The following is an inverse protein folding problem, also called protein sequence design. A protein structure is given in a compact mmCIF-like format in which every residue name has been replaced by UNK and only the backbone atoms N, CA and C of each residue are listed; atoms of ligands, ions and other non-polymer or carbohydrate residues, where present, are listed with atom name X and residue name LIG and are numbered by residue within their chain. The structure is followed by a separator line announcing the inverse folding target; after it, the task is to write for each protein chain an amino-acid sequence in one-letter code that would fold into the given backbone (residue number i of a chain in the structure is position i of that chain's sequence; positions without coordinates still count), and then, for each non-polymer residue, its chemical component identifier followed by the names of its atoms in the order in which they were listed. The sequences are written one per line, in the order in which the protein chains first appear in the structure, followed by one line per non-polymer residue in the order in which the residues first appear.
data_IF_837007937058
#
_entry.id   IF_837007937058
#
_cell.length_a   1.000
_cell.length_b   1.000
_cell.length_c   1.000
_cell.angle_alpha   90.00
_cell.angle_beta   90.00
_cell.angle_gamma   90.00
#
_symmetry.space_group_name_H-M   'P 1'
#
loop_
_entity.id
_entity.type
_entity.pdbx_description
1 polymer ?
#
# COMPACT_ATOMS: atom_id res chain seq x y z
N UNK A 1 -27.76 3.47 -7.73
CA UNK A 1 -26.80 3.68 -6.39
C UNK A 1 -27.32 3.83 -5.17
N UNK A 2 -27.27 2.82 -3.59
CA UNK A 2 -27.81 2.41 -2.81
C UNK A 2 -27.15 4.13 -1.81
N UNK A 3 -26.84 5.01 -2.64
CA UNK A 3 -26.60 6.52 -1.42
C UNK A 3 -24.90 6.28 -1.77
N UNK A 4 -24.28 5.11 -1.41
CA UNK A 4 -22.84 4.85 -0.45
C UNK A 4 -22.06 5.24 -1.73
N UNK A 5 -20.47 5.60 -1.29
CA UNK A 5 -19.13 5.58 -2.32
C UNK A 5 -19.03 4.05 -2.24
N UNK A 6 -19.01 4.23 -3.07
CA UNK A 6 -18.40 2.49 -4.21
C UNK A 6 -16.43 2.47 -3.37
N UNK A 7 -15.86 4.08 -3.41
CA UNK A 7 -14.51 3.39 -2.94
C UNK A 7 -14.68 3.13 -1.07
N UNK A 8 -15.64 3.94 -0.81
CA UNK A 8 -15.50 3.07 1.07
C UNK A 8 -16.43 1.91 1.01
N UNK A 9 -17.37 1.49 0.24
CA UNK A 9 -17.09 -0.07 0.09
C UNK A 9 -16.49 -0.86 0.18
N UNK A 10 -15.29 -0.65 -0.94
CA UNK A 10 -14.20 -1.53 -0.77
C UNK A 10 -13.50 -1.56 -0.02
N UNK A 11 -12.98 -0.10 0.41
CA UNK A 11 -12.33 0.27 1.79
C UNK A 11 -12.80 -0.81 2.92
N UNK A 12 -14.20 -0.86 3.31
CA UNK A 12 -15.01 -1.59 4.03
C UNK A 12 -14.62 -2.76 3.94
N UNK A 13 -14.57 -3.62 2.60
CA UNK A 13 -14.83 -4.94 2.07
C UNK A 13 -13.25 -5.61 2.55
N UNK A 14 -12.10 -4.27 2.87
CA UNK A 14 -10.61 -4.40 3.07
C UNK A 14 -10.60 -4.68 4.37
N UNK A 15 -11.68 -3.87 5.03
CA UNK A 15 -11.40 -3.70 6.53
C UNK A 15 -11.92 -4.74 7.02
N UNK A 16 -13.30 -5.33 6.67
CA UNK A 16 -13.53 -6.62 7.23
C UNK A 16 -12.75 -8.03 7.01
N UNK A 17 -12.16 -7.81 6.16
CA UNK A 17 -11.05 -9.18 5.99
C UNK A 17 -9.78 -9.03 7.06
N UNK A 18 -9.65 -7.78 7.27
CA UNK A 18 -8.35 -7.19 8.16
C UNK A 18 -8.65 -7.58 9.70
N UNK A 19 -10.14 -6.92 9.84
CA UNK A 19 -10.87 -7.30 11.17
C UNK A 19 -10.71 -8.85 11.77
N UNK A 20 -11.36 -9.43 10.56
CA UNK A 20 -11.47 -11.16 10.55
C UNK A 20 -9.82 -11.33 11.18
N UNK A 21 -8.68 -11.07 10.95
CA UNK A 21 -7.38 -11.77 11.27
C UNK A 21 -6.89 -11.24 12.34
N UNK A 22 -7.89 -10.93 13.51
CA UNK A 22 -7.21 -10.52 14.41
C UNK A 22 -7.84 -11.58 15.22
N UNK A 23 -6.69 -12.38 16.39
CA UNK A 23 -7.07 -13.02 17.27
C UNK A 23 -7.26 -12.49 19.18
N UNK A 24 -8.16 -13.80 19.40
CA UNK A 24 -8.23 -13.32 20.63
C UNK A 24 -7.19 -12.19 21.96
N UNK A 25 -5.68 -12.70 21.65
CA UNK A 25 -4.74 -11.97 22.24
C UNK A 25 -4.83 -10.87 21.73
N UNK A 26 -5.27 -9.97 20.39
CA UNK A 26 -5.17 -8.90 20.06
C UNK A 26 -4.44 -8.66 19.02
N UNK A 27 -3.32 -9.69 18.64
CA UNK A 27 -2.28 -9.63 17.19
C UNK A 27 -3.15 -10.59 16.30
N UNK A 28 -2.58 -9.90 14.97
CA UNK A 28 -3.04 -10.37 13.53
C UNK A 28 -2.59 -11.65 13.07
N UNK A 29 -2.87 -12.08 12.69
CA UNK A 29 -2.56 -13.41 11.51
C UNK A 29 -1.89 -12.62 10.30
N UNK A 30 -0.54 -13.17 9.73
CA UNK A 30 -0.11 -12.08 8.89
C UNK A 30 -0.44 -12.54 7.33
N UNK A 31 -1.26 -13.98 6.66
CA UNK A 31 -1.91 -13.90 5.61
C UNK A 31 -2.33 -15.39 5.61
N UNK A 32 -3.84 -15.26 4.51
CA UNK A 32 -4.01 -16.41 4.14
C UNK A 32 -3.64 -16.93 3.02
N UNK A 33 -3.19 -18.29 2.95
CA UNK A 33 -2.60 -19.01 1.76
C UNK A 33 -2.76 -20.55 1.67
N UNK A 34 -2.54 -20.74 -0.04
CA UNK A 34 -3.00 -21.90 0.21
C UNK A 34 -1.84 -22.90 0.23
N UNK A 35 -2.13 -23.97 1.01
CA UNK A 35 -1.19 -24.72 1.89
C UNK A 35 -0.15 -25.49 0.44
N UNK A 36 -0.41 -25.91 -0.62
CA UNK A 36 0.37 -26.83 -1.47
C UNK A 36 1.03 -25.31 -2.58
N UNK A 37 0.21 -24.58 -2.83
CA UNK A 37 0.18 -23.67 -3.63
C UNK A 37 -0.44 -24.13 -5.16
N UNK A 38 -0.91 -25.73 -5.28
CA UNK A 38 -1.40 -26.44 -6.31
C UNK A 38 -2.47 -25.87 -7.33
N UNK A 39 -2.86 -24.72 -6.52
CA UNK A 39 -3.70 -23.52 -7.59
C UNK A 39 -3.06 -22.61 -8.73
N UNK A 40 -1.79 -22.62 -7.98
CA UNK A 40 -1.54 -21.83 -9.32
C UNK A 40 -0.65 -22.67 -10.52
N UNK A 41 -1.49 -24.17 -10.83
CA UNK A 41 -1.20 -25.10 -11.83
C UNK A 41 -2.88 -25.35 -12.14
N UNK A 42 -3.33 -24.46 -12.53
CA UNK A 42 -4.87 -24.89 -13.38
C UNK A 42 -5.69 -24.98 -12.23
N UNK A 43 -5.89 -24.83 -11.25
CA UNK A 43 -6.77 -25.01 -9.87
C UNK A 43 -7.04 -23.81 -9.43
N UNK A 44 -8.86 -23.18 -9.60
CA UNK A 44 -9.52 -22.06 -8.64
C UNK A 44 -9.35 -22.35 -7.02
N UNK A 45 -9.23 -21.14 -6.72
CA UNK A 45 -8.55 -21.33 -5.36
C UNK A 45 -9.91 -21.25 -4.63
N UNK A 46 -11.75 -21.57 -4.82
CA UNK A 46 -12.49 -21.72 -4.25
C UNK A 46 -12.75 -23.67 -4.75
N UNK A 47 -11.54 -24.20 -5.68
CA UNK A 47 -11.92 -25.68 -5.66
C UNK A 47 -10.07 -26.55 -5.61
N UNK A 48 -9.41 -25.19 -5.07
CA UNK A 48 -7.99 -25.75 -5.05
C UNK A 48 -7.98 -26.29 -3.39
N UNK A 49 -6.45 -26.58 -3.02
CA UNK A 49 -5.67 -26.62 -1.90
C UNK A 49 -7.26 -26.06 -0.53
N UNK A 50 -6.57 -26.90 0.55
CA UNK A 50 -7.24 -25.85 1.64
C UNK A 50 -6.15 -24.61 2.02
N UNK A 51 -6.80 -23.77 2.29
CA UNK A 51 -6.91 -22.17 2.98
C UNK A 51 -5.96 -22.60 3.93
N UNK A 52 -4.85 -22.25 4.79
CA UNK A 52 -4.00 -21.86 5.60
C UNK A 52 -4.26 -20.45 6.17
N UNK A 53 -4.73 -20.25 7.23
CA UNK A 53 -3.95 -19.12 8.11
C UNK A 53 -2.33 -19.09 8.77
N UNK A 54 -1.45 -18.08 8.00
CA UNK A 54 -0.42 -17.87 8.73
C UNK A 54 -0.06 -17.41 10.35
N UNK A 55 1.39 -17.72 10.81
CA UNK A 55 1.61 -17.47 12.28
C UNK A 55 1.26 -15.77 12.04
N UNK A 56 0.80 -15.25 13.14
CA UNK A 56 1.13 -13.69 13.52
C UNK A 56 2.30 -13.36 13.63
N UNK A 57 2.66 -11.83 13.33
CA UNK A 57 3.24 -11.44 13.60
C UNK A 57 3.58 -9.96 13.91
N UNK A 58 4.46 -9.04 14.53
CA UNK A 58 4.08 -7.94 14.88
C UNK A 58 3.85 -6.52 13.71
N UNK A 59 4.70 -7.43 12.62
CA UNK A 59 4.72 -6.29 11.37
C UNK A 59 3.16 -6.53 10.87
N UNK A 60 2.51 -7.53 10.38
CA UNK A 60 1.09 -7.99 9.94
C UNK A 60 0.35 -7.10 11.38
N UNK A 61 0.56 -7.18 12.40
CA UNK A 61 -0.40 -6.64 13.26
C UNK A 61 -0.21 -5.28 14.01
N UNK A 62 0.74 -4.52 13.10
CA UNK A 62 0.92 -3.26 13.41
C UNK A 62 0.22 -2.78 12.10
N UNK A 63 0.61 -3.35 11.47
CA UNK A 63 -0.07 -2.88 9.95
C UNK A 63 -1.79 -2.53 9.97
N UNK A 64 -2.17 -3.69 9.88
CA UNK A 64 -3.72 -3.64 10.15
C UNK A 64 -4.28 -3.28 11.13
N UNK A 65 -3.30 -2.62 12.41
CA UNK A 65 -3.82 -1.71 13.49
C UNK A 65 -3.93 -0.26 12.81
N UNK A 66 -2.92 0.00 12.34
CA UNK A 66 -2.60 1.21 11.26
C UNK A 66 -4.31 1.61 10.42
N UNK A 67 -4.43 0.48 9.35
CA UNK A 67 -5.38 0.38 8.17
C UNK A 67 -6.86 0.67 9.25
N UNK A 68 -7.06 -0.32 10.05
CA UNK A 68 -7.97 -0.30 10.58
C UNK A 68 -8.81 1.19 11.51
N UNK A 69 -7.37 1.57 12.01
CA UNK A 69 -7.23 3.24 12.67
C UNK A 69 -7.66 4.51 11.63
N UNK A 70 -7.20 4.25 10.61
CA UNK A 70 -7.32 5.27 9.62
C UNK A 70 -8.47 4.96 9.17
N UNK A 71 -9.23 3.82 8.95
CA UNK A 71 -10.78 4.08 8.18
C UNK A 71 -11.59 4.44 9.17
N UNK A 72 -11.78 3.77 10.47
CA UNK A 72 -12.19 3.87 11.54
C UNK A 72 -12.61 5.31 12.02
N UNK A 73 -11.51 5.95 11.85
CA UNK A 73 -11.24 7.30 12.07
C UNK A 73 -11.48 8.23 11.14
N UNK A 74 -11.85 8.03 9.68
CA UNK A 74 -12.27 8.66 8.36
C UNK A 74 -14.10 9.23 8.72
N UNK A 75 -13.70 10.43 8.99
CA UNK A 75 -15.06 11.31 8.86
C UNK A 75 -16.27 10.83 7.45
N UNK A 76 -15.00 10.99 6.63
CA UNK A 76 -16.32 10.56 5.31
C UNK A 76 -17.01 8.96 5.82
N UNK A 77 -16.24 8.14 6.13
CA UNK A 77 -16.19 6.73 6.59
C UNK A 77 -17.27 6.83 7.57
N UNK A 78 -17.10 7.03 8.89
CA UNK A 78 -17.92 7.43 9.90
C UNK A 78 -18.93 8.22 9.35
N UNK A 79 -19.08 8.80 8.68
CA UNK A 79 -20.92 9.59 8.43
C UNK A 79 -21.69 8.30 7.21
N UNK A 80 -20.84 7.16 6.67
CA UNK A 80 -21.56 6.09 5.84
C UNK A 80 -21.99 4.85 6.68
N UNK A 81 -21.19 4.80 7.13
CA UNK A 81 -20.41 3.13 8.16
C UNK A 81 -20.29 3.43 9.94
N UNK A 82 -21.33 4.27 10.30
CA UNK A 82 -20.80 4.68 11.88
C UNK A 82 -20.13 3.34 12.71
N UNK A 83 -20.91 2.23 12.51
CA UNK A 83 -21.27 1.10 13.42
C UNK A 83 -19.45 0.35 13.46
N UNK A 84 -19.22 0.36 11.77
CA UNK A 84 -18.39 -0.01 11.38
C UNK A 84 -17.32 0.16 11.91
N UNK A 85 -17.07 1.88 11.64
CA UNK A 85 -16.01 2.56 12.15
C UNK A 85 -15.75 2.60 13.46
N UNK A 86 -16.65 2.16 14.20
CA UNK A 86 -16.22 2.31 15.48
C UNK A 86 -15.96 1.10 16.48
N UNK A 87 -16.29 -0.22 15.52
CA UNK A 87 -15.81 -1.59 15.54
C UNK A 87 -14.09 -1.76 15.16
N UNK A 88 -14.02 -0.96 13.97
CA UNK A 88 -12.68 -1.31 13.80
C UNK A 88 -11.67 -0.29 14.45
N UNK A 89 -12.19 0.90 14.98
CA UNK A 89 -11.12 1.47 16.31
C UNK A 89 -11.23 0.78 17.01
N UNK A 90 -12.30 0.34 17.44
CA UNK A 90 -11.61 -1.03 18.85
C UNK A 90 -10.65 -1.95 18.55
N UNK A 91 -10.72 -2.23 17.31
CA UNK A 91 -9.85 -3.78 17.09
C UNK A 91 -8.44 -2.89 17.29
N UNK A 92 -8.37 -2.03 15.88
CA UNK A 92 -7.47 -0.82 16.55
C UNK A 92 -6.54 -1.13 17.64
N UNK A 93 -7.05 -0.22 18.40
CA UNK A 93 -6.70 -0.22 20.20
C UNK A 93 -6.52 -1.82 21.14
N UNK A 94 -7.09 -2.45 20.31
CA UNK A 94 -6.88 -3.75 21.15
C UNK A 94 -5.62 -4.41 20.70
N UNK A 95 -5.50 -4.58 19.34
CA UNK A 95 -4.17 -5.03 17.93
C UNK A 95 -2.73 -3.45 18.89
N UNK A 96 -2.87 -2.59 19.23
CA UNK A 96 -1.55 -1.34 19.94
C UNK A 96 -1.51 -2.19 21.44
N UNK A 97 -2.82 -2.33 21.97
CA UNK A 97 -2.45 -2.84 23.35
C UNK A 97 -1.37 -4.15 23.57
N UNK A 98 -2.05 -5.16 22.46
CA UNK A 98 -1.20 -6.27 21.95
C UNK A 98 0.36 -6.00 21.31
N UNK A 99 0.41 -4.90 20.41
CA UNK A 99 2.00 -5.05 20.41
C UNK A 99 2.81 -4.56 21.34
N UNK A 100 2.38 -3.28 22.16
CA UNK A 100 3.15 -3.20 23.19
C UNK A 100 3.79 -4.14 24.34
N UNK A 101 2.55 -5.05 24.07
CA UNK A 101 2.59 -6.07 25.38
C UNK A 101 3.98 -6.50 24.67
N UNK A 102 3.68 -7.18 22.75
CA UNK A 102 4.88 -8.08 22.32
C UNK A 102 6.57 -7.28 22.20
N UNK A 103 6.30 -5.97 22.25
CA UNK A 103 7.47 -4.58 22.32
C UNK A 103 7.75 -5.18 24.09
N UNK A 104 7.39 -5.32 24.74
CA UNK A 104 7.56 -5.36 26.05
C UNK A 104 8.35 -6.39 26.34
N UNK A 105 7.87 -7.58 26.21
CA UNK A 105 8.55 -8.90 26.16
C UNK A 105 8.98 -10.07 25.18
N UNK A 106 9.52 -8.81 23.75
CA UNK A 106 10.69 -9.22 23.05
C UNK A 106 11.65 -8.42 22.59
N UNK A 107 11.52 -7.34 22.79
CA UNK A 107 12.14 -6.44 22.42
C UNK A 107 11.83 -5.53 21.28
N UNK A 108 12.53 -3.98 20.98
CA UNK A 108 11.32 -3.53 19.64
C UNK A 108 12.20 -4.16 18.25
N UNK A 109 13.43 -5.13 18.60
CA UNK A 109 13.81 -5.42 16.97
C UNK A 109 13.41 -6.53 16.85
N UNK A 110 12.59 -7.25 17.88
CA UNK A 110 11.94 -8.66 17.73
C UNK A 110 10.62 -9.02 17.02
N UNK A 111 10.85 -9.10 15.47
CA UNK A 111 9.36 -10.02 15.07
C UNK A 111 9.74 -11.35 15.68
N UNK A 112 8.44 -11.63 17.39
CA UNK A 112 8.74 -12.32 18.15
C UNK A 112 7.85 -13.58 17.02
N UNK A 113 7.45 -13.69 16.22
CA UNK A 113 6.91 -14.45 15.41
C UNK A 113 7.36 -14.58 13.84
N UNK A 114 7.07 -16.28 13.31
CA UNK A 114 7.65 -15.97 12.02
C UNK A 114 7.32 -15.25 10.98
N UNK A 115 8.13 -14.80 9.87
CA UNK A 115 8.11 -14.03 9.46
C UNK A 115 8.33 -14.12 7.55
N UNK A 116 7.38 -14.26 7.29
CA UNK A 116 7.51 -14.89 5.74
C UNK A 116 8.96 -15.08 4.91
N UNK A 117 9.37 -14.41 4.60
CA UNK A 117 10.47 -13.68 2.88
C UNK A 117 11.65 -13.62 3.99
N UNK A 118 11.98 -12.62 5.14
CA UNK A 118 13.25 -12.42 5.81
C UNK A 118 13.07 -11.71 7.15
N UNK A 119 14.13 -12.86 7.83
CA UNK A 119 14.22 -12.58 9.55
C UNK A 119 14.54 -11.44 9.92
N UNK A 120 15.25 -10.16 8.50
CA UNK A 120 14.82 -8.84 9.03
C UNK A 120 14.34 -7.97 8.43
N UNK A 121 12.44 -8.10 8.43
CA UNK A 121 11.57 -7.62 8.65
C UNK A 121 11.26 -7.03 9.91
N UNK A 122 12.03 -5.60 9.82
CA UNK A 122 11.78 -4.65 11.36
C UNK A 122 10.49 -4.22 10.86
N UNK A 123 9.70 -4.02 12.01
CA UNK A 123 8.09 -3.26 12.05
C UNK A 123 7.82 -1.94 12.63
N UNK A 124 9.73 -1.48 12.53
CA UNK A 124 9.39 0.56 13.57
C UNK A 124 8.49 1.09 12.33
N UNK A 125 8.94 0.82 11.17
CA UNK A 125 7.35 1.63 10.19
C UNK A 125 5.84 1.62 10.38
N UNK A 126 5.58 0.05 10.52
CA UNK A 126 4.64 -0.10 10.84
C UNK A 126 3.60 0.18 12.08
N UNK A 127 4.92 0.24 13.18
CA UNK A 127 4.58 0.55 14.51
C UNK A 127 4.50 2.43 14.68
N UNK A 128 5.10 2.97 13.71
CA UNK A 128 5.15 4.58 14.14
C UNK A 128 3.83 4.68 12.88
N UNK A 129 3.33 4.03 11.96
CA UNK A 129 2.16 4.42 11.57
C UNK A 129 1.00 4.17 12.04
N UNK A 130 1.14 2.51 12.87
CA UNK A 130 0.09 2.22 13.43
C UNK A 130 -0.42 3.44 14.54
N UNK A 131 0.65 4.12 15.29
CA UNK A 131 0.78 5.17 16.54
C UNK A 131 0.49 6.31 16.11
N UNK A 132 0.69 7.04 14.68
CA UNK A 132 0.11 8.09 13.80
C UNK A 132 -1.19 8.01 13.79
N UNK A 133 -1.84 6.96 13.11
CA UNK A 133 -3.34 6.35 12.66
C UNK A 133 -4.63 6.31 14.46
N UNK A 134 -3.58 5.77 15.29
CA UNK A 134 -4.47 6.32 16.67
C UNK A 134 -4.30 7.44 17.18
N UNK A 135 -3.11 8.18 17.11
CA UNK A 135 -3.13 9.56 17.52
C UNK A 135 -4.12 10.71 16.56
N UNK A 136 -4.49 10.10 15.03
CA UNK A 136 -4.93 11.03 14.39
C UNK A 136 -6.63 10.61 14.63
N UNK A 137 -6.87 9.35 14.84
CA UNK A 137 -7.94 8.66 15.83
C UNK A 137 -8.63 9.27 16.90
N UNK A 138 -7.70 9.26 17.91
CA UNK A 138 -8.16 10.03 19.07
C UNK A 138 -7.73 10.91 19.69
N UNK A 139 -6.51 11.69 19.30
CA UNK A 139 -5.73 13.04 19.98
C UNK A 139 -5.06 12.47 21.49
N UNK A 140 -4.89 11.63 21.16
CA UNK A 140 -3.96 10.69 23.34
C UNK A 140 -3.00 11.12 22.84
N UNK A 141 -2.01 11.94 23.37
CA UNK A 141 -0.58 12.22 23.44
C UNK A 141 0.15 11.17 23.51
N UNK A 142 -0.09 10.50 24.07
CA UNK A 142 0.81 9.26 24.77
C UNK A 142 0.74 8.22 23.03
N UNK A 143 -0.25 8.36 22.05
CA UNK A 143 0.08 7.78 20.95
C UNK A 143 1.42 9.09 19.46
N UNK A 144 1.32 10.15 20.03
CA UNK A 144 2.30 10.98 19.93
C UNK A 144 3.37 10.68 20.02
N UNK A 145 3.68 10.45 21.45
CA UNK A 145 4.63 10.16 22.20
C UNK A 145 5.47 8.37 21.70
N UNK A 146 4.84 7.67 21.23
CA UNK A 146 5.38 6.68 20.69
C UNK A 146 5.54 6.99 19.08
N UNK A 147 4.95 7.82 18.31
CA UNK A 147 5.31 7.91 16.71
C UNK A 147 6.24 8.26 17.07
N UNK A 148 6.92 9.91 17.73
CA UNK A 148 8.17 10.35 17.90
C UNK A 148 9.51 9.13 18.44
N UNK A 149 8.61 8.20 18.99
CA UNK A 149 9.72 6.71 19.18
C UNK A 149 10.45 6.36 18.19
N UNK A 150 8.89 5.71 17.29
CA UNK A 150 10.02 4.31 16.74
C UNK A 150 10.14 5.36 15.07
N UNK A 151 9.38 6.81 14.93
CA UNK A 151 9.90 7.55 13.97
C UNK A 151 10.08 8.96 14.08
N UNK A 152 11.48 9.24 14.98
CA UNK A 152 11.63 10.39 15.58
C UNK A 152 11.94 11.87 14.47
N UNK A 153 12.95 11.46 13.49
CA UNK A 153 13.20 12.28 12.09
C UNK A 153 12.89 12.10 10.81
N UNK A 154 11.35 12.42 10.55
CA UNK A 154 10.64 12.08 9.45
C UNK A 154 11.64 12.64 8.38
N UNK A 155 12.41 13.72 7.94
CA UNK A 155 13.71 13.68 7.14
C UNK A 155 14.59 13.00 7.05
N UNK A 156 14.71 11.81 8.01
CA UNK A 156 16.29 11.36 8.22
C UNK A 156 15.75 10.19 6.33
N UNK A 157 16.97 10.41 5.71
CA UNK A 157 17.00 10.05 4.63
C UNK A 157 17.23 8.07 4.48
N UNK A 158 17.85 8.03 6.26
CA UNK A 158 17.77 6.35 6.38
C UNK A 158 16.89 5.61 6.71
N UNK A 159 15.84 6.36 6.97
CA UNK A 159 14.24 5.63 7.10
C UNK A 159 13.73 5.03 5.49
N UNK A 160 14.73 5.39 4.66
CA UNK A 160 13.94 5.19 3.33
C UNK A 160 14.09 3.65 2.74
N UNK A 161 13.36 2.69 3.26
CA UNK A 161 13.45 1.29 2.94
C UNK A 161 13.19 0.92 1.71
N UNK A 162 12.52 1.44 0.44
CA UNK A 162 12.64 1.88 -1.06
C UNK A 162 12.03 2.72 -1.71
N UNK A 163 13.12 3.06 -2.30
CA UNK A 163 12.90 4.48 -2.57
C UNK A 163 12.72 5.16 -4.14
N UNK A 164 11.05 4.79 -3.77
CA UNK A 164 10.57 4.96 -5.49
C UNK A 164 9.12 5.37 -5.09
N UNK A 165 8.56 4.96 -4.09
CA UNK A 165 7.06 6.05 -3.68
C UNK A 165 6.99 6.24 -2.12
N UNK A 166 7.09 7.10 -1.16
CA UNK A 166 7.67 7.04 0.04
C UNK A 166 6.32 7.22 1.07
N UNK A 167 5.09 7.69 -0.39
CA UNK A 167 3.52 8.07 0.83
C UNK A 167 2.86 6.98 0.85
N UNK A 168 2.74 5.99 0.66
CA UNK A 168 2.08 4.83 0.76
C UNK A 168 2.77 3.59 0.99
N UNK A 169 4.04 3.96 1.56
CA UNK A 169 4.80 2.30 2.28
C UNK A 169 5.44 3.20 3.47
N UNK A 170 5.74 2.17 4.85
CA UNK A 170 6.34 2.13 5.71
C UNK A 170 6.77 3.85 6.51
N UNK A 171 7.62 4.52 6.90
CA UNK A 171 7.26 5.43 7.72
C UNK A 171 6.80 6.54 6.74
N UNK A 172 6.71 6.68 5.43
CA UNK A 172 5.72 7.24 4.87
C UNK A 172 4.27 7.60 4.63
N UNK A 173 3.86 5.96 5.26
CA UNK A 173 2.34 6.64 5.84
C UNK A 173 2.23 7.23 6.94
N UNK A 174 3.23 6.69 8.46
CA UNK A 174 3.14 7.65 9.13
C UNK A 174 3.28 9.24 9.10
N UNK A 175 4.07 9.26 8.08
CA UNK A 175 3.94 11.07 7.53
C UNK A 175 3.04 11.63 7.23
N UNK A 176 2.66 10.88 6.36
CA UNK A 176 1.17 11.63 5.67
C UNK A 176 0.02 10.96 6.66
N UNK A 177 0.30 10.64 7.67
CA UNK A 177 -1.37 9.92 8.63
C UNK A 177 -1.21 11.43 9.17
N UNK A 178 -0.09 12.18 10.00
CA UNK A 178 0.09 12.84 10.64
C UNK A 178 -0.02 14.38 9.82
N UNK A 179 0.25 14.47 9.05
CA UNK A 179 -0.07 15.68 8.41
C UNK A 179 -0.98 16.15 8.06
N UNK A 180 -2.08 15.13 7.52
CA UNK A 180 -3.17 15.40 7.29
C UNK A 180 -4.41 14.74 8.18
N UNK A 181 -3.50 14.91 9.65
CA UNK A 181 -4.91 14.64 11.03
C UNK A 181 -5.51 15.89 10.60
N UNK A 182 -5.28 16.87 10.71
CA UNK A 182 -6.09 18.54 11.09
C UNK A 182 -6.53 18.73 9.54
N UNK A 183 -5.96 18.48 8.48
CA UNK A 183 -6.53 18.79 7.33
C UNK A 183 -7.99 18.16 6.89
N UNK A 184 -7.74 16.83 7.71
CA UNK A 184 -8.41 15.80 7.28
C UNK A 184 -9.94 15.66 8.33
N UNK A 185 -9.91 17.16 9.07
CA UNK A 185 -11.02 17.20 10.55
C UNK A 185 -11.14 16.06 11.61
N UNK A 186 -9.88 15.15 11.27
CA UNK A 186 -9.70 14.20 12.59
C UNK A 186 -8.92 14.88 13.78
N UNK A 187 -8.41 16.11 13.48
CA UNK A 187 -7.72 16.71 15.16
C UNK A 187 -7.70 18.18 14.69
N UNK A 188 -7.71 18.87 15.98
CA UNK A 188 -7.35 20.14 15.31
C UNK A 188 -5.95 20.51 15.19
N UNK A 189 -5.59 22.00 14.54
CA UNK A 189 -4.16 22.38 14.12
C UNK A 189 -3.29 22.23 15.76
N UNK A 190 -3.91 22.54 16.30
CA UNK A 190 -3.42 22.78 17.84
C UNK A 190 -3.14 21.58 18.87
N UNK A 191 -3.31 20.52 18.42
CA UNK A 191 -3.42 19.24 19.16
C UNK A 191 -1.83 18.71 18.36
N UNK A 192 -1.52 19.34 17.35
CA UNK A 192 0.14 18.50 16.69
C UNK A 192 0.80 19.37 17.07
N UNK A 193 2.39 18.67 17.17
CA UNK A 193 3.27 19.25 17.49
C UNK A 193 3.86 20.27 15.93
N UNK A 194 4.38 21.27 16.00
CA UNK A 194 4.50 22.07 14.56
C UNK A 194 5.69 21.91 14.54
N UNK A 195 6.88 21.47 15.09
CA UNK A 195 8.07 20.99 14.42
C UNK A 195 7.92 19.62 13.89
N UNK A 196 7.50 18.73 14.40
CA UNK A 196 7.00 17.23 13.83
C UNK A 196 6.63 17.40 12.93
N UNK A 197 5.25 18.44 12.89
CA UNK A 197 4.26 18.45 11.36
C UNK A 197 5.29 18.83 10.58
N UNK A 198 6.13 19.96 10.57
CA UNK A 198 6.82 20.85 9.64
C UNK A 198 8.01 19.50 8.80
N UNK A 199 8.44 18.57 9.47
CA UNK A 199 9.44 17.91 8.85
C UNK A 199 8.62 16.53 8.39
N UNK A 200 7.13 16.43 8.66
CA UNK A 200 6.64 15.19 7.89
C UNK A 200 6.10 15.72 6.45
N UNK A 201 5.51 17.48 6.75
CA UNK A 201 5.50 17.74 5.58
C UNK A 201 6.75 18.36 4.20
N UNK A 202 7.64 18.57 4.99
CA UNK A 202 8.72 18.24 4.52
C UNK A 202 8.98 17.47 3.46
N UNK A 203 9.00 16.35 4.13
CA UNK A 203 9.24 14.37 3.58
C UNK A 203 8.23 14.17 2.34
N UNK A 204 7.37 15.03 2.70
CA UNK A 204 5.64 14.56 1.71
C UNK A 204 6.56 15.63 0.59
N UNK A 205 6.62 17.13 0.73
CA UNK A 205 7.40 17.72 -0.26
C UNK A 205 8.55 17.05 -1.15
N UNK A 206 9.54 16.59 -0.10
CA UNK A 206 10.57 16.05 -0.93
C UNK A 206 10.10 14.71 -1.80
N UNK A 207 9.33 13.97 -1.33
CA UNK A 207 8.82 12.94 -2.32
C UNK A 207 8.10 13.18 -3.33
N UNK A 208 7.06 14.36 -3.40
CA UNK A 208 6.53 14.94 -4.79
C UNK A 208 7.99 15.35 -5.53
N UNK A 209 8.96 16.85 -5.02
CA UNK A 209 9.94 17.32 -6.17
C UNK A 209 10.50 16.03 -6.65
N UNK A 210 11.09 15.02 -5.89
CA UNK A 210 11.92 13.77 -6.48
C UNK A 210 11.31 13.11 -7.32
N UNK A 211 10.29 12.77 -7.49
CA UNK A 211 8.94 12.16 -8.52
C UNK A 211 9.07 13.23 -9.29
N UNK A 212 8.68 14.29 -9.86
CA UNK A 212 8.60 15.27 -10.61
C UNK A 212 9.86 15.52 -11.35
N UNK A 213 10.95 15.71 -10.34
CA UNK A 213 12.48 15.83 -11.08
C UNK A 213 12.49 14.65 -12.02
N UNK A 214 12.23 13.44 -11.53
CA UNK A 214 13.02 12.13 -12.67
C UNK A 214 11.62 12.15 -13.67
N UNK A 215 10.29 12.67 -13.14
CA UNK A 215 9.48 13.07 -14.83
C UNK A 215 10.28 14.12 -15.52
N UNK A 216 10.30 15.21 -15.76
CA UNK A 216 11.35 16.21 -16.08
C UNK A 216 11.94 15.50 -17.11
N UNK A 217 12.94 14.79 -16.49
CA UNK A 217 14.26 14.07 -16.92
C UNK A 217 13.97 13.02 -17.91
N UNK A 218 12.72 11.73 -17.78
CA UNK A 218 12.40 10.67 -18.10
C UNK A 218 12.05 11.17 -20.10
N UNK A 219 12.26 10.40 -20.92
CA UNK A 219 12.07 10.30 -22.42
C UNK A 219 10.48 10.19 -22.72
N UNK A 220 9.80 9.51 -21.67
CA UNK A 220 8.35 9.62 -21.34
C UNK A 220 7.77 10.18 -20.77
N UNK A 221 8.31 11.19 -19.73
CA UNK A 221 8.34 11.46 -18.69
C UNK A 221 7.22 10.93 -17.59
N UNK A 222 7.94 9.81 -17.44
CA UNK A 222 7.80 8.87 -16.19
C UNK A 222 8.96 9.56 -14.82
N UNK A 223 7.87 9.06 -13.50
CA UNK A 223 9.07 9.32 -12.65
C UNK A 223 9.44 7.73 -12.24
N UNK A 224 10.53 7.05 -12.77
CA UNK A 224 11.32 5.98 -12.81
C UNK A 224 12.30 6.40 -12.73
N UNK A 225 13.31 6.65 -11.83
CA UNK A 225 14.64 7.10 -11.43
C UNK A 225 15.92 5.89 -11.70
N UNK A 226 16.77 6.42 -12.23
CA UNK A 226 17.95 5.76 -12.69
C UNK A 226 18.97 6.01 -11.63
N UNK A 227 19.92 5.26 -10.68
CA UNK A 227 19.90 3.98 -11.42
C UNK A 227 19.17 2.68 -10.48
N UNK A 228 18.54 3.12 -9.74
CA UNK A 228 18.32 2.51 -8.57
C UNK A 228 17.12 1.88 -8.70
N UNK A 229 16.34 1.68 -10.23
CA UNK A 229 15.61 0.62 -10.52
C UNK A 229 16.24 0.01 -12.23
N UNK A 230 16.91 -0.57 -11.53
CA UNK A 230 17.53 -2.11 -12.05
C UNK A 230 16.41 -2.72 -13.15
N UNK A 231 16.13 -2.64 -14.41
CA UNK A 231 14.96 -3.05 -14.60
C UNK A 231 14.76 -4.20 -15.67
N UNK A 232 15.31 -5.60 -15.52
CA UNK A 232 14.99 -6.60 -16.35
C UNK A 232 13.17 -7.36 -15.60
N UNK A 233 12.52 -6.19 -15.42
CA UNK A 233 11.10 -6.60 -15.18
C UNK A 233 10.58 -5.06 -15.08
N UNK A 234 10.29 -4.02 -16.59
CA UNK A 234 10.12 -3.06 -16.37
C UNK A 234 8.34 -3.26 -16.19
N UNK A 235 7.77 -2.52 -15.20
CA UNK A 235 6.54 -2.90 -14.77
C UNK A 235 6.47 -3.01 -13.92
N UNK A 236 6.75 -3.39 -12.93
CA UNK A 236 6.71 -3.28 -11.09
C UNK A 236 6.34 -2.04 -10.72
N UNK A 237 6.80 -1.18 -11.04
CA UNK A 237 7.28 -0.08 -11.06
C UNK A 237 6.24 0.85 -11.64
N UNK A 238 5.21 0.94 -12.28
CA UNK A 238 4.02 1.67 -13.85
C UNK A 238 4.00 3.07 -12.31
N UNK A 239 3.97 3.90 -13.31
CA UNK A 239 3.90 5.11 -13.30
C UNK A 239 2.98 5.24 -12.09
N UNK A 240 1.30 4.99 -12.46
CA UNK A 240 0.46 5.76 -11.40
C UNK A 240 0.75 5.13 -9.58
N UNK A 241 1.96 4.44 -9.09
CA UNK A 241 2.04 4.09 -8.14
C UNK A 241 3.16 5.46 -7.89
N UNK A 242 4.30 5.96 -8.64
CA UNK A 242 4.99 7.00 -8.32
C UNK A 242 3.79 8.13 -8.45
N UNK A 243 2.60 8.33 -8.85
CA UNK A 243 1.75 9.56 -9.74
C UNK A 243 0.84 9.68 -7.83
N UNK A 244 0.94 8.51 -7.35
CA UNK A 244 0.67 8.69 -5.24
C UNK A 244 1.41 9.65 -4.68
N UNK A 245 2.76 9.39 -4.66
CA UNK A 245 3.65 10.46 -4.12
C UNK A 245 3.32 12.20 -4.27
N UNK A 246 3.09 12.15 -5.80
CA UNK A 246 2.76 13.29 -6.58
C UNK A 246 1.61 13.84 -6.18
N UNK A 247 0.55 12.82 -5.76
CA UNK A 247 -0.56 13.43 -5.41
C UNK A 247 -1.21 14.10 -4.00
N UNK A 248 0.03 13.35 -3.47
CA UNK A 248 -0.26 13.32 -1.49
C UNK A 248 0.86 14.54 -1.37
N UNK A 249 1.59 15.12 -2.18
CA UNK A 249 2.26 16.39 -2.40
C UNK A 249 1.47 17.94 -2.82
N UNK A 250 1.01 17.53 -4.05
CA UNK A 250 -0.08 18.41 -4.34
C UNK A 250 -1.66 18.84 -3.95
N UNK A 251 -1.90 17.65 -3.00
CA UNK A 251 -2.62 17.74 -1.93
C UNK A 251 -2.23 18.43 -0.53
N UNK A 252 -0.82 18.49 -0.70
CA UNK A 252 -0.69 19.58 0.85
C UNK A 252 -0.20 20.86 -0.22
N UNK A 253 0.06 21.04 -1.08
CA UNK A 253 0.86 22.22 -1.45
C UNK A 253 1.54 22.25 -2.93
N UNK A 254 -0.05 22.49 -3.49
CA UNK A 254 -0.85 22.67 -5.29
C UNK A 254 0.69 22.94 -6.15
N UNK A 255 1.51 22.12 -7.00
CA UNK A 255 2.17 22.82 -7.89
C UNK A 255 1.56 22.04 -9.20
N UNK A 256 2.23 23.05 -10.17
CA UNK A 256 1.82 22.83 -11.60
C UNK A 256 2.72 21.31 -11.47
N UNK A 257 3.73 21.55 -11.59
CA UNK A 257 5.05 20.22 -11.72
C UNK A 257 4.47 19.21 -11.37
N UNK A 258 3.63 19.22 -10.21
CA UNK A 258 3.39 17.62 -9.65
C UNK A 258 2.20 17.32 -10.87
N UNK A 259 1.01 18.11 -10.90
CA UNK A 259 -0.02 18.04 -12.21
C UNK A 259 0.73 17.62 -13.26
N UNK A 260 1.53 18.00 -13.88
CA UNK A 260 2.24 17.74 -15.05
C UNK A 260 2.65 16.42 -15.02
N UNK A 261 3.32 15.66 -13.92
CA UNK A 261 4.11 14.82 -13.67
C UNK A 261 2.88 13.80 -13.75
N UNK A 262 1.77 14.11 -12.61
CA UNK A 262 0.57 12.85 -12.40
C UNK A 262 0.59 12.37 -13.81
N UNK A 263 0.18 13.45 -15.05
CA UNK A 263 -0.05 12.98 -16.20
C UNK A 263 0.40 12.23 -17.17
N UNK A 264 1.20 12.72 -17.20
CA UNK A 264 2.54 12.06 -17.61
C UNK A 264 2.37 10.73 -17.20
N UNK A 265 2.76 10.42 -16.02
CA UNK A 265 3.07 9.09 -15.86
C UNK A 265 1.91 8.37 -15.69
N UNK A 266 0.34 9.16 -15.68
CA UNK A 266 -0.40 8.15 -16.03
C UNK A 266 -1.07 7.96 -17.58
N UNK A 267 -0.33 9.01 -18.25
CA UNK A 267 -0.34 8.93 -19.61
C UNK A 267 0.34 7.49 -20.13
N UNK A 268 1.84 7.69 -19.71
CA UNK A 268 2.39 6.25 -19.92
C UNK A 268 1.75 4.90 -19.78
N UNK A 269 1.13 4.74 -18.71
CA UNK A 269 0.23 3.27 -18.59
C UNK A 269 -1.44 3.50 -19.63
N UNK A 270 -1.76 4.59 -20.08
CA UNK A 270 -2.68 5.28 -20.75
C UNK A 270 -2.52 4.63 -22.38
N UNK A 271 -0.46 4.61 -22.34
CA UNK A 271 -0.46 4.05 -23.78
C UNK A 271 0.59 5.23 -24.68
N UNK A 272 0.73 6.11 -23.78
CA UNK A 272 1.95 7.07 -24.42
C UNK A 272 3.42 6.19 -24.02
N UNK A 273 3.73 5.28 -24.03
CA UNK A 273 4.98 4.25 -23.76
C UNK A 273 5.24 4.06 -25.08
N UNK A 274 6.58 3.39 -25.22
CA UNK A 274 7.48 2.74 -26.54
C UNK A 274 6.87 1.86 -27.16
N UNK A 275 5.56 1.15 -26.95
CA UNK A 275 4.68 0.33 -27.62
C UNK A 275 3.31 0.61 -28.23
N UNK A 276 2.90 1.34 -27.15
CA UNK A 276 1.49 2.56 -27.58
C UNK A 276 0.86 1.48 -27.16
N UNK A 277 0.93 1.03 -26.32
CA UNK A 277 -0.34 -0.31 -25.86
C UNK A 277 -0.47 0.30 -24.80
N UNK A 278 -2.17 0.45 -23.86
CA UNK A 278 -2.80 0.44 -22.75
C UNK A 278 -2.20 -0.54 -22.00
N UNK A 279 -1.31 -0.20 -20.83
CA UNK A 279 -1.46 -1.32 -19.76
C UNK A 279 -2.56 -1.58 -18.97
N UNK A 280 -3.52 -0.82 -19.01
CA UNK A 280 -4.92 -0.81 -17.80
C UNK A 280 -5.49 -2.18 -19.04
N UNK A 281 -5.94 -2.81 -18.27
CA UNK A 281 -6.75 -4.32 -18.73
C UNK A 281 -7.74 -3.83 -19.55
N UNK A 282 -8.30 -4.34 -20.35
CA UNK A 282 -9.45 -3.59 -21.28
C UNK A 282 -9.28 -3.15 -22.35
N UNK A 283 -8.70 -1.63 -21.91
CA UNK A 283 -8.46 -0.68 -22.40
C UNK A 283 -7.29 -0.57 -24.06
N UNK A 284 -7.29 0.33 -24.79
CA UNK A 284 -6.59 0.64 -25.76
C UNK A 284 -7.30 -0.20 -27.09
N UNK A 285 -6.17 -0.22 -28.35
CA UNK A 285 -6.48 -1.22 -29.33
C UNK A 285 -6.08 -2.75 -29.60
N UNK A 286 -4.97 -2.66 -28.40
CA UNK A 286 -4.53 -4.02 -27.80
C UNK A 286 -4.63 -4.20 -26.62
N UNK A 287 -5.84 -5.58 -26.34
CA UNK A 287 -6.28 -5.71 -25.07
C UNK A 287 -5.09 -6.34 -24.13
N UNK A 288 -4.84 -6.37 -22.85
CA UNK A 288 -4.29 -7.09 -21.92
C UNK A 288 -5.31 -8.07 -21.91
N UNK A 289 -4.82 -9.63 -21.33
CA UNK A 289 -5.68 -10.32 -21.68
C UNK A 289 -4.80 -11.39 -20.32
N UNK A 290 -3.58 -10.96 -19.94
CA UNK A 290 -2.61 -12.13 -19.12
C UNK A 290 -2.40 -10.72 -18.19
N UNK A 291 -3.18 -11.46 -16.84
CA UNK A 291 -2.54 -10.92 -15.22
C UNK A 291 -2.27 -11.75 -14.63
N UNK A 292 -1.64 -11.79 -13.88
CA UNK A 292 -1.29 -12.54 -12.62
C UNK A 292 -2.94 -12.63 -11.50
N UNK A 293 -3.42 -13.73 -12.13
CA UNK A 293 -4.65 -13.52 -10.92
C UNK A 293 -4.89 -15.32 -11.27
N UNK A 294 -5.29 -15.80 -10.09
CA UNK A 294 -5.76 -17.29 -10.29
C UNK A 294 -7.03 -17.58 -11.07
N UNK A 295 -8.07 -16.99 -11.02
CA UNK A 295 -9.33 -16.68 -11.82
C UNK A 295 -9.43 -16.49 -13.17
N UNK A 296 -7.98 -16.03 -13.58
CA UNK A 296 -7.62 -15.67 -15.37
C UNK A 296 -6.88 -16.25 -15.46
N UNK A 297 -6.32 -16.62 -14.72
CA UNK A 297 -5.02 -17.97 -15.20
C UNK A 297 -5.43 -18.80 -15.47
N UNK A 298 -6.28 -19.40 -14.58
CA UNK A 298 -6.74 -20.60 -14.45
C UNK A 298 -8.10 -21.10 -15.26
N UNK A 299 -8.39 -19.75 -15.51
CA UNK A 299 -9.48 -19.95 -16.36
C UNK A 299 -9.44 -19.04 -17.77
N UNK A 300 -8.85 -19.02 -18.89
CA UNK A 300 -8.81 -18.81 -19.78
C UNK A 300 -9.52 -18.14 -20.88
N UNK A 301 -11.31 -18.50 -20.04
CA UNK A 301 -12.12 -18.10 -20.68
C UNK A 301 -12.82 -16.55 -20.47
N UNK A 302 -12.19 -16.39 -19.12
CA UNK A 302 -12.82 -15.09 -18.71
C UNK A 302 -11.43 -13.96 -18.89
N UNK A 303 -11.75 -13.04 -19.46
CA UNK A 303 -10.72 -11.74 -19.19
C UNK A 303 -11.16 -11.11 -17.99
N UNK A 304 -9.71 -10.35 -17.86
CA UNK A 304 -9.67 -9.55 -16.62
C UNK A 304 -10.47 -8.54 -16.67
N UNK A 305 -11.17 -7.98 -15.37
CA UNK A 305 -11.81 -7.09 -15.92
C UNK A 305 -11.37 -5.30 -16.17
N UNK A 306 -12.12 -4.70 -16.93
CA UNK A 306 -11.59 -3.66 -17.57
C UNK A 306 -11.56 -2.56 -16.19
N UNK A 307 -10.21 -2.02 -16.69
CA UNK A 307 -9.63 -0.96 -15.95
C UNK A 307 -8.76 -1.61 -14.87
N UNK A 308 -8.13 -2.83 -14.68
CA UNK A 308 -7.25 -2.98 -13.75
C UNK A 308 -5.78 -2.88 -14.46
N UNK A 309 -4.55 -1.91 -13.18
CA UNK A 309 -3.16 -1.79 -14.06
C UNK A 309 -2.88 -2.93 -13.63
N UNK A 310 -1.91 -2.90 -14.71
CA UNK A 310 -0.47 -3.67 -14.43
C UNK A 310 0.57 -3.44 -13.77
N UNK A 311 1.06 -4.23 -12.58
CA UNK A 311 2.09 -4.26 -12.23
C UNK A 311 3.24 -4.53 -12.68
N UNK A 312 3.59 -5.42 -13.67
CA UNK A 312 3.83 -5.72 -14.49
C UNK A 312 4.14 -6.08 -15.75
N UNK A 313 5.12 -5.49 -16.94
CA UNK A 313 4.94 -6.00 -17.95
C UNK A 313 6.35 -7.31 -18.59
N UNK A 314 6.44 -8.43 -18.18
CA UNK A 314 7.39 -8.95 -18.48
C UNK A 314 7.19 -10.46 -19.55
N UNK A 315 8.09 -10.71 -19.47
CA UNK A 315 8.40 -11.94 -20.80
C UNK A 315 7.49 -13.03 -20.87
N UNK A 316 6.79 -13.06 -19.59
CA UNK A 316 6.42 -14.48 -18.86
C UNK A 316 6.54 -14.94 -17.58
N UNK A 317 6.46 -15.77 -16.78
CA UNK A 317 6.44 -16.47 -15.23
C UNK A 317 7.71 -16.66 -15.37
N UNK A 318 8.91 -16.13 -14.74
CA UNK A 318 10.11 -17.34 -15.10
C UNK A 318 10.10 -18.13 -14.09
N UNK A 319 8.95 -18.13 -12.76
CA UNK A 319 9.34 -19.39 -11.95
C UNK A 319 7.51 -20.51 -11.49
N UNK A 320 7.01 -20.16 -12.80
CA UNK A 320 5.94 -20.63 -13.19
C UNK A 320 5.92 -21.83 -14.26
N UNK A 321 6.32 -23.10 -14.52
CA UNK A 321 6.22 -24.01 -15.55
C UNK A 321 4.93 -24.63 -15.24
N UNK A 322 3.91 -24.81 -16.34
CA UNK A 322 4.64 -24.61 -17.79
C UNK A 322 4.26 -23.03 -18.59
N UNK A 323 3.82 -22.05 -17.60
CA UNK A 323 3.90 -21.08 -18.02
C UNK A 323 4.41 -19.80 -18.62
N UNK A 324 6.00 -20.34 -18.54
CA UNK A 324 7.28 -19.47 -18.93
C UNK A 324 6.96 -20.33 -20.49
N UNK A 325 6.62 -21.48 -20.94
CA UNK A 325 6.64 -21.89 -22.66
C UNK A 325 5.16 -20.91 -22.82
N UNK A 326 4.36 -21.25 -22.24
CA UNK A 326 2.78 -20.41 -23.13
C UNK A 326 3.12 -19.20 -23.10
N UNK A 327 3.24 -18.13 -22.14
CA UNK A 327 3.68 -16.60 -22.18
C UNK A 327 4.73 -15.78 -22.31
N UNK A 328 5.56 -16.83 -22.50
CA UNK A 328 6.59 -16.19 -23.47
C UNK A 328 6.64 -16.10 -24.97
N UNK A 329 5.66 -17.27 -25.12
CA UNK A 329 4.89 -17.17 -26.61
C UNK A 329 4.27 -15.62 -26.64
N UNK A 330 3.87 -15.49 -25.51
CA UNK A 330 2.34 -14.11 -25.73
C UNK A 330 3.28 -12.72 -25.57
N UNK A 331 5.06 -12.84 -25.86
CA UNK A 331 5.43 -11.13 -25.85
C UNK A 331 4.71 -10.51 -25.85
N UNK A 332 5.18 -9.01 -25.61
CA UNK A 332 4.10 -8.06 -26.10
C UNK A 332 5.08 -6.81 -26.79
N UNK A 333 3.99 -6.32 -27.38
CA UNK A 333 3.14 -7.13 -28.58
C UNK A 333 3.22 -8.17 -29.39
N UNK A 334 2.38 -9.07 -29.34
CA UNK A 334 2.18 -9.88 -30.35
C UNK A 334 2.80 -9.56 -31.79
#
# INVERSE_FOLDING_TARGET
GDGKSDVLQEAKWEADFIAKMQDADGLFYYLVYPRDRAYENDVLPSHGDPQIVWPKNTYASAAATAALAEIGSSPRFKAQFPADAARYLQIAKSGWSALQKAVSDHGKEGSYQYVYQDDAYLHDDMMAWAAAALFAATGDASYQTALESWYPDPTDASTWHWGWWKMWRGFGNAARTYAFAARSGRLSASQLDAAYLAKCEAEIAGAGDDQAQWAAHSAYGTSLPEPTKAYDQAGWYFSGTQAFDLAVADALAPKATYVDAIVTNLGYEGGANPVNVSYLAGLGWQRVREMVSQFFENDRHRLPPTGIDRGNVATGYMWLDPYDAELGELTYPP
#
